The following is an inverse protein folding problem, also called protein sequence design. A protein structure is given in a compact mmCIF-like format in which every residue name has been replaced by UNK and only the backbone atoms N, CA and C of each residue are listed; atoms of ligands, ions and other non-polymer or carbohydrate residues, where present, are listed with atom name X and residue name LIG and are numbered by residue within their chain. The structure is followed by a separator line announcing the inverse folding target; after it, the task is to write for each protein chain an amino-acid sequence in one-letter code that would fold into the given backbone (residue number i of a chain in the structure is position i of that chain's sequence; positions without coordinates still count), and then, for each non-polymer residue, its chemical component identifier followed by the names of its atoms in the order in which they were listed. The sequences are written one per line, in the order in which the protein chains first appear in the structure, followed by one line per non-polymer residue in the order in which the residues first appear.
data_IF_590332996013
#
_entry.id   IF_590332996013
#
_cell.length_a   1.000
_cell.length_b   1.000
_cell.length_c   1.000
_cell.angle_alpha   90.00
_cell.angle_beta   90.00
_cell.angle_gamma   90.00
#
_symmetry.space_group_name_H-M   'P 1'
#
loop_
_entity.id
_entity.type
_entity.pdbx_description
1 polymer ?
#
# COMPACT_ATOMS: atom_id res chain seq x y z
N UNK A 1 6.91 -47.14 -23.94
CA UNK A 1 5.62 -46.65 -23.59
C UNK A 1 6.09 -46.48 -21.84
N UNK A 2 5.71 -45.16 -21.85
CA UNK A 2 5.70 -44.19 -20.60
C UNK A 2 5.14 -44.90 -18.97
N UNK A 3 5.55 -44.39 -18.09
CA UNK A 3 5.07 -42.79 -17.79
C UNK A 3 6.25 -42.88 -16.34
N UNK A 4 6.79 -41.90 -15.78
CA UNK A 4 7.48 -41.05 -14.92
C UNK A 4 6.87 -41.30 -13.86
N UNK A 5 7.74 -41.48 -12.36
CA UNK A 5 7.53 -41.29 -10.95
C UNK A 5 8.33 -40.20 -10.17
N UNK A 6 7.70 -39.25 -10.11
CA UNK A 6 7.69 -38.46 -8.70
C UNK A 6 9.23 -38.29 -8.20
N UNK A 7 9.31 -37.18 -8.51
CA UNK A 7 10.74 -36.47 -7.69
C UNK A 7 10.54 -35.06 -8.21
N UNK A 8 10.20 -33.62 -7.99
CA UNK A 8 10.40 -32.88 -6.79
C UNK A 8 9.64 -32.05 -6.05
N UNK A 9 8.39 -32.15 -5.38
CA UNK A 9 7.53 -30.90 -4.70
C UNK A 9 8.63 -30.37 -3.77
N UNK A 10 9.60 -29.41 -4.36
CA UNK A 10 10.29 -28.59 -3.27
C UNK A 10 11.30 -27.33 -3.92
N UNK A 11 10.41 -26.46 -4.36
CA UNK A 11 11.20 -24.76 -3.70
C UNK A 11 10.25 -23.90 -2.99
N UNK A 12 9.99 -24.31 -1.69
CA UNK A 12 9.69 -23.26 -1.51
C UNK A 12 10.28 -21.90 -1.76
N UNK A 13 9.57 -20.77 -1.89
CA UNK A 13 9.84 -19.43 -1.51
C UNK A 13 9.19 -18.92 -0.52
N UNK A 14 9.75 -19.20 1.68
CA UNK A 14 8.83 -18.79 2.33
C UNK A 14 9.53 -17.72 2.57
N UNK A 15 9.74 -16.01 1.56
CA UNK A 15 10.47 -15.31 2.57
C UNK A 15 10.18 -13.71 1.25
N UNK A 16 8.77 -13.64 1.28
CA UNK A 16 8.53 -12.45 1.07
C UNK A 16 7.29 -12.17 0.91
N UNK A 17 6.51 -12.48 2.22
CA UNK A 17 5.28 -12.23 2.48
C UNK A 17 5.05 -10.86 3.37
N UNK A 18 5.39 -10.00 2.61
CA UNK A 18 5.56 -8.36 2.93
C UNK A 18 3.83 -8.50 2.73
N UNK A 19 3.11 -8.28 4.05
CA UNK A 19 1.67 -8.32 4.37
C UNK A 19 0.61 -7.51 2.69
N UNK A 20 0.69 -7.89 1.81
CA UNK A 20 -0.22 -7.51 0.85
C UNK A 20 -0.87 -6.52 1.12
N UNK A 21 -0.91 -5.16 1.25
CA UNK A 21 -1.56 -4.40 1.76
C UNK A 21 -3.28 -4.69 1.00
N UNK A 22 -4.04 -5.09 1.38
CA UNK A 22 -5.50 -4.71 1.38
C UNK A 22 -5.85 -3.22 0.96
N UNK A 23 -5.63 -2.37 -0.74
CA UNK A 23 -5.71 -1.63 -0.78
C UNK A 23 -7.32 -0.59 -0.28
N UNK A 24 -8.10 -1.60 -0.43
CA UNK A 24 -9.72 -1.38 -0.56
C UNK A 24 -10.04 -1.37 0.61
N UNK A 25 -9.54 -2.42 1.64
CA UNK A 25 -9.74 -2.04 3.39
C UNK A 25 -9.20 -0.98 3.78
N UNK A 26 -8.02 -0.84 3.21
CA UNK A 26 -7.24 0.31 3.96
C UNK A 26 -8.11 1.87 3.44
N UNK A 27 -8.56 2.20 2.10
CA UNK A 27 -9.38 3.11 1.82
C UNK A 27 -10.04 3.15 2.93
N UNK A 28 -11.16 2.08 2.86
CA UNK A 28 -12.48 2.13 3.60
C UNK A 28 -12.35 2.48 5.00
N UNK A 29 -10.96 1.98 5.86
CA UNK A 29 -10.51 2.69 7.20
C UNK A 29 -10.07 4.06 7.50
N UNK A 30 -9.60 4.66 6.15
CA UNK A 30 -9.46 5.81 6.29
C UNK A 30 -11.19 6.85 5.91
N UNK A 31 -12.27 6.00 5.40
CA UNK A 31 -13.55 6.95 5.34
C UNK A 31 -13.88 7.04 6.66
N UNK A 32 -13.72 6.01 7.56
CA UNK A 32 -14.17 5.67 8.84
C UNK A 32 -13.21 6.45 9.78
N UNK A 33 -12.00 7.00 10.00
CA UNK A 33 -11.43 7.53 10.76
C UNK A 33 -11.74 9.23 10.71
N UNK A 34 -11.60 9.83 11.93
CA UNK A 34 -11.90 11.42 12.32
C UNK A 34 -10.75 11.93 12.16
N UNK A 35 -10.93 13.35 11.84
CA UNK A 35 -9.86 14.52 11.31
C UNK A 35 -8.19 14.10 12.48
N UNK A 36 -8.11 14.12 13.85
CA UNK A 36 -7.57 13.43 14.28
C UNK A 36 -6.54 12.49 14.35
N UNK A 37 -7.20 11.12 13.87
CA UNK A 37 -6.51 9.89 13.78
C UNK A 37 -6.53 9.77 12.03
N UNK A 38 -6.75 10.58 11.11
CA UNK A 38 -6.40 11.04 9.89
C UNK A 38 -4.93 11.21 10.28
N UNK A 39 -4.64 12.32 11.08
CA UNK A 39 -3.57 13.12 11.27
C UNK A 39 -2.06 12.41 12.32
N UNK A 40 -2.88 11.38 13.01
CA UNK A 40 -2.05 10.26 13.53
C UNK A 40 -1.41 8.90 12.61
N UNK A 41 -2.33 8.84 11.84
CA UNK A 41 -1.50 7.78 10.20
C UNK A 41 -1.28 9.14 9.54
N UNK A 42 -1.26 10.05 9.19
CA UNK A 42 -0.26 10.69 8.48
C UNK A 42 1.46 11.04 9.14
N UNK A 43 1.02 11.47 10.75
CA UNK A 43 2.65 11.08 11.04
C UNK A 43 3.33 9.77 10.99
N UNK A 44 2.56 8.54 11.15
CA UNK A 44 3.14 7.50 11.21
C UNK A 44 3.68 7.24 9.91
N UNK A 45 2.95 7.55 9.07
CA UNK A 45 3.21 7.13 7.48
C UNK A 45 4.90 8.16 6.69
N UNK A 46 4.66 9.25 6.99
CA UNK A 46 5.15 10.81 6.63
C UNK A 46 6.36 11.35 7.21
N UNK A 47 6.25 10.24 8.85
CA UNK A 47 7.15 10.95 10.16
C UNK A 47 7.02 12.76 10.31
N UNK A 48 6.06 13.40 9.53
CA UNK A 48 6.03 14.59 9.91
C UNK A 48 4.04 15.40 9.64
N UNK A 49 4.09 16.18 10.07
CA UNK A 49 2.59 16.96 10.77
C UNK A 49 2.17 17.11 9.62
N UNK A 50 1.14 16.65 9.27
CA UNK A 50 -0.14 17.34 8.07
C UNK A 50 0.24 18.72 7.75
N UNK A 51 0.15 19.14 6.38
CA UNK A 51 0.34 20.84 6.33
C UNK A 51 -1.06 20.91 6.42
N UNK A 52 -2.18 20.31 6.04
CA UNK A 52 -3.06 20.77 6.34
C UNK A 52 -4.07 20.07 7.16
N UNK A 53 -4.90 20.19 7.80
CA UNK A 53 -6.16 19.30 8.70
C UNK A 53 -7.44 19.20 7.76
N UNK A 54 -7.49 19.67 6.44
CA UNK A 54 -8.63 19.15 6.11
C UNK A 54 -8.47 17.72 5.73
N UNK A 55 -9.84 17.45 6.19
CA UNK A 55 -10.60 16.00 5.66
C UNK A 55 -10.38 15.17 4.82
N UNK A 56 -10.54 16.00 3.50
CA UNK A 56 -10.41 15.80 2.44
C UNK A 56 -9.07 15.67 1.75
N UNK A 57 -8.30 16.75 2.35
CA UNK A 57 -6.79 16.89 1.25
C UNK A 57 -6.08 15.32 2.17
N UNK A 58 -6.30 15.50 3.88
CA UNK A 58 -5.79 13.74 4.77
C UNK A 58 -6.12 12.78 3.82
N UNK A 59 -7.63 12.09 3.33
CA UNK A 59 -7.85 11.09 2.63
C UNK A 59 -7.39 11.14 1.51
N UNK A 60 -6.97 12.21 0.39
CA UNK A 60 -7.33 11.89 -0.82
C UNK A 60 -5.25 11.56 -0.70
N UNK A 61 -4.19 12.29 0.14
CA UNK A 61 -2.98 12.35 -0.02
C UNK A 61 -2.98 11.07 0.63
N UNK A 62 -3.37 10.55 1.90
CA UNK A 62 -3.06 9.02 2.85
C UNK A 62 -3.70 7.93 1.61
N UNK A 63 -4.73 8.24 0.86
CA UNK A 63 -4.91 7.09 -0.05
C UNK A 63 -4.09 7.20 -1.07
N UNK A 64 -3.82 7.84 -1.97
CA UNK A 64 -2.19 7.86 -2.74
C UNK A 64 -1.29 7.33 -2.08
N UNK A 65 -0.69 7.71 -1.19
CA UNK A 65 0.42 6.79 -0.37
C UNK A 65 0.43 5.39 -0.58
N UNK A 66 -0.88 5.24 0.30
CA UNK A 66 -0.98 3.65 0.67
C UNK A 66 -1.26 2.55 -0.77
N UNK A 67 -1.58 3.30 -1.99
CA UNK A 67 -1.65 2.85 -3.37
C UNK A 67 -0.53 2.52 -3.87
N UNK A 68 0.67 3.77 -3.62
CA UNK A 68 1.70 3.55 -4.10
C UNK A 68 2.50 2.38 -3.51
N UNK A 69 2.45 2.72 -1.66
CA UNK A 69 3.36 1.32 -0.95
C UNK A 69 2.66 -0.11 -1.56
N UNK A 70 1.36 -0.25 -2.21
CA UNK A 70 0.74 -1.64 -3.10
C UNK A 70 1.10 -1.63 -4.16
N UNK A 71 1.40 -0.53 -5.01
CA UNK A 71 1.50 -1.04 -6.29
C UNK A 71 2.73 -0.43 -6.95
N UNK A 72 3.23 -0.05 -6.22
CA UNK A 72 4.49 0.63 -7.12
C UNK A 72 3.89 2.18 -7.22
N UNK A 73 4.98 3.32 -6.75
CA UNK A 73 4.70 4.37 -7.47
C UNK A 73 4.62 4.63 -8.86
N UNK A 74 4.02 5.90 -9.51
CA UNK A 74 4.22 6.59 -10.83
C UNK A 74 5.45 5.67 -11.53
N UNK A 75 5.22 5.57 -12.81
CA UNK A 75 5.94 4.79 -13.68
C UNK A 75 7.07 6.25 -14.12
N UNK A 76 8.42 6.38 -14.44
CA UNK A 76 9.58 7.18 -14.40
C UNK A 76 8.80 7.55 -15.72
N UNK A 77 8.55 7.33 -16.44
CA UNK A 77 7.69 8.03 -18.18
C UNK A 77 6.99 9.00 -17.77
N UNK A 78 5.78 8.53 -16.48
CA UNK A 78 4.61 9.54 -16.30
C UNK A 78 5.15 10.50 -15.05
N UNK A 79 6.27 10.35 -14.71
CA UNK A 79 6.68 11.22 -13.75
C UNK A 79 7.28 12.37 -14.18
N UNK A 80 7.88 12.16 -15.64
CA UNK A 80 8.65 13.50 -16.51
C UNK A 80 7.64 13.99 -16.93
N UNK A 81 6.53 13.77 -17.22
CA UNK A 81 5.66 14.21 -18.02
C UNK A 81 4.37 15.34 -17.43
N UNK A 82 4.36 15.13 -15.88
CA UNK A 82 3.84 16.08 -14.89
C UNK A 82 4.90 17.07 -14.72
#
# INVERSE_FOLDING_TARGET
MTKSSRKSDTKAAPARQAKRIDVLAELAALKAMTVPELQEKWQAIFGERAPNASRGNLELRLGYRIQELSHGGLRPETRRTL
#
